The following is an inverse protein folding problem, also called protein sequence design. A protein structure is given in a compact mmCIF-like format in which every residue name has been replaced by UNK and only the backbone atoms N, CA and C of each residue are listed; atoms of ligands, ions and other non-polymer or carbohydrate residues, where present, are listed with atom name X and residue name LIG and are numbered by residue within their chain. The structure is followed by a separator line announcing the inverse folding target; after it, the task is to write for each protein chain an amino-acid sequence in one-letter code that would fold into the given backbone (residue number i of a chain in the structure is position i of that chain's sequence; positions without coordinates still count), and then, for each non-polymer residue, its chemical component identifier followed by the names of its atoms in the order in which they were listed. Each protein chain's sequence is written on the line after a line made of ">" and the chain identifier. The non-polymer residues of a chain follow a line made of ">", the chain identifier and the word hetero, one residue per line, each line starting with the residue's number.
data_IF_606181695363
#
_entry.id   IF_606181695363
#
_cell.length_a   1.000
_cell.length_b   1.000
_cell.length_c   1.000
_cell.angle_alpha   90.00
_cell.angle_beta   90.00
_cell.angle_gamma   90.00
#
_symmetry.space_group_name_H-M   'P 1'
#
loop_
_entity.id
_entity.type
_entity.pdbx_description
1 polymer ?
#
# COMPACT_ATOMS: atom_id res chain seq x y z
N UNK A 1 -19.36 15.96 -1.77
CA UNK A 1 -18.05 17.08 -2.05
C UNK A 1 -16.71 16.36 -1.75
N UNK A 2 -16.55 16.74 -2.54
CA UNK A 2 -14.58 16.11 -3.43
C UNK A 2 -13.47 17.16 -2.02
N UNK A 3 -12.95 15.80 -1.68
CA UNK A 3 -12.67 15.74 -0.10
C UNK A 3 -11.46 16.87 -0.32
N UNK A 4 -11.06 17.63 1.15
CA UNK A 4 -10.72 18.65 1.09
C UNK A 4 -8.97 18.38 0.81
N UNK A 5 -8.69 19.55 0.14
CA UNK A 5 -6.83 19.15 -0.31
C UNK A 5 -5.94 18.88 1.29
N UNK A 6 -6.38 19.41 2.09
CA UNK A 6 -5.14 19.64 2.98
C UNK A 6 -5.29 18.14 3.72
N UNK A 7 -6.66 17.66 3.78
CA UNK A 7 -6.48 16.39 4.49
C UNK A 7 -6.29 15.01 3.56
N UNK A 8 -6.13 15.67 2.15
CA UNK A 8 -5.76 14.60 1.37
C UNK A 8 -4.12 14.59 1.40
N UNK A 9 -3.47 16.00 1.78
CA UNK A 9 -1.87 16.26 1.75
C UNK A 9 -1.51 15.31 3.04
N UNK A 10 -2.31 15.23 4.10
CA UNK A 10 -2.06 14.46 5.42
C UNK A 10 -2.12 12.88 4.84
N UNK A 11 -2.84 12.68 4.49
CA UNK A 11 -3.30 10.88 3.95
C UNK A 11 -2.18 10.52 2.70
N UNK A 12 -2.29 11.14 2.08
CA UNK A 12 -0.85 11.45 1.19
C UNK A 12 0.74 11.02 2.40
N UNK A 13 0.68 12.23 2.87
CA UNK A 13 1.98 12.07 4.03
C UNK A 13 2.20 10.93 4.51
N UNK A 14 1.33 10.27 5.17
CA UNK A 14 1.47 9.53 6.03
C UNK A 14 1.61 7.89 5.28
N UNK A 15 0.28 7.75 4.18
CA UNK A 15 0.57 6.14 3.28
C UNK A 15 1.88 6.73 2.51
N UNK A 16 2.38 7.63 2.04
CA UNK A 16 4.10 7.33 0.51
C UNK A 16 4.77 8.42 1.65
N UNK A 17 4.89 8.88 1.97
CA UNK A 17 5.98 10.24 2.57
C UNK A 17 6.81 9.52 3.54
N UNK A 18 5.97 9.22 5.04
CA UNK A 18 6.73 8.12 6.06
C UNK A 18 6.95 7.16 5.89
N UNK A 19 6.78 6.04 4.96
CA UNK A 19 7.07 4.37 4.94
C UNK A 19 8.32 5.08 3.38
N UNK A 20 8.50 5.49 2.41
CA UNK A 20 9.14 5.47 1.39
C UNK A 20 9.93 6.50 1.10
N UNK A 21 10.30 7.89 1.88
CA UNK A 21 11.11 8.85 1.82
C UNK A 21 11.92 8.35 2.08
N UNK A 22 13.12 8.39 1.13
CA UNK A 22 14.54 8.87 1.51
C UNK A 22 15.01 6.77 2.61
N UNK A 23 14.37 6.08 1.97
CA UNK A 23 14.26 4.82 2.16
C UNK A 23 14.30 3.86 1.44
N UNK A 24 15.32 2.64 1.89
CA UNK A 24 15.72 1.58 1.24
C UNK A 24 14.20 0.81 1.17
N UNK A 25 13.93 0.60 0.12
CA UNK A 25 12.50 -0.29 -0.40
C UNK A 25 12.64 -1.88 0.50
N UNK A 26 13.27 -2.34 0.01
CA UNK A 26 13.93 -3.55 0.45
C UNK A 26 13.96 -4.13 1.81
N UNK A 27 14.67 -2.73 2.23
CA UNK A 27 15.35 -2.77 3.83
C UNK A 27 14.17 -2.16 5.01
N UNK A 28 14.41 -1.33 4.76
CA UNK A 28 12.97 -0.32 5.15
C UNK A 28 11.49 -0.70 5.62
N UNK A 29 11.03 -1.01 4.34
CA UNK A 29 9.96 -1.48 4.09
C UNK A 29 9.12 -2.92 4.04
N UNK A 30 8.72 -3.62 4.98
CA UNK A 30 8.23 -4.95 5.00
C UNK A 30 7.52 -5.73 3.99
N UNK A 31 6.93 -4.92 3.14
CA UNK A 31 5.55 -4.97 2.43
C UNK A 31 6.78 -5.64 1.19
N UNK A 32 8.42 -4.83 0.77
CA UNK A 32 9.09 -5.43 -0.25
C UNK A 32 10.07 -6.34 0.04
N UNK A 33 10.10 -6.80 1.88
CA UNK A 33 11.23 -7.85 1.95
C UNK A 33 10.58 -9.22 1.05
N UNK A 34 9.51 -9.71 1.00
CA UNK A 34 9.22 -10.30 -0.14
C UNK A 34 8.32 -10.30 -1.12
N UNK A 35 8.45 -9.23 -1.36
CA UNK A 35 8.21 -8.67 -3.17
C UNK A 35 8.72 -7.43 -3.51
N UNK A 36 9.41 -7.76 -4.83
CA UNK A 36 10.14 -7.13 -6.07
C UNK A 36 9.58 -5.34 -5.92
N UNK A 37 10.86 -4.64 -5.30
CA UNK A 37 10.60 -3.66 -5.56
C UNK A 37 9.95 -2.64 -6.41
N UNK A 38 9.57 -3.24 -7.81
CA UNK A 38 9.24 -3.03 -9.06
C UNK A 38 7.95 -1.61 -8.99
N UNK A 39 8.01 -0.66 -9.34
CA UNK A 39 6.79 0.21 -10.27
C UNK A 39 5.37 0.17 -9.54
N UNK A 40 5.04 -0.78 -10.12
CA UNK A 40 3.90 -1.72 -10.36
C UNK A 40 3.76 -2.49 -8.72
N UNK A 41 4.44 -2.84 -8.28
CA UNK A 41 4.33 -3.12 -6.85
C UNK A 41 3.99 -2.21 -5.85
N UNK A 42 4.90 -1.03 -6.38
CA UNK A 42 4.59 0.28 -5.22
C UNK A 42 3.50 0.99 -5.26
N UNK A 43 2.66 1.17 -6.77
CA UNK A 43 1.50 1.14 -6.60
C UNK A 43 0.69 0.41 -6.29
N UNK A 44 0.81 -1.01 -6.05
CA UNK A 44 -0.63 -1.22 -5.39
C UNK A 44 0.08 -1.23 -4.18
N UNK A 45 0.89 -1.16 -3.20
CA UNK A 45 1.41 -0.66 -1.85
C UNK A 45 0.92 0.92 -1.46
N UNK A 46 1.06 1.77 -2.28
CA UNK A 46 0.65 3.06 -2.43
C UNK A 46 -1.05 3.22 -2.40
N UNK A 47 -1.52 2.39 -3.06
CA UNK A 47 -3.21 2.42 -3.76
C UNK A 47 -3.57 1.81 -2.26
N UNK A 48 -3.02 0.73 -1.51
CA UNK A 48 -3.55 -0.04 -0.13
C UNK A 48 -3.56 0.85 1.00
N UNK A 49 -2.58 1.41 0.98
CA UNK A 49 -2.28 2.26 1.91
C UNK A 49 -3.33 3.56 1.90
N UNK A 50 -3.48 4.62 1.07
CA UNK A 50 -3.98 5.52 0.46
C UNK A 50 -5.90 4.95 0.67
N UNK A 51 -6.20 3.67 0.31
CA UNK A 51 -7.18 2.94 0.69
C UNK A 51 -8.09 2.66 1.74
N UNK A 52 -6.64 2.56 2.79
CA UNK A 52 -7.16 2.56 4.39
C UNK A 52 -7.28 4.01 5.07
N UNK A 53 -6.98 5.11 4.52
CA UNK A 53 -7.19 6.23 4.92
C UNK A 53 -8.65 7.51 4.31
N UNK A 54 -8.48 6.72 2.94
CA UNK A 54 -9.49 7.37 2.18
C UNK A 54 -10.69 6.52 2.40
N UNK A 55 -12.27 7.01 2.24
CA UNK A 55 -13.27 6.11 1.69
C UNK A 55 -13.45 5.57 0.48
N UNK A 56 -13.71 4.51 0.51
CA UNK A 56 -14.11 3.17 -0.20
C UNK A 56 -14.22 4.19 -1.99
N UNK A 57 -15.12 5.21 -2.34
CA UNK A 57 -15.50 5.61 -2.94
C UNK A 57 -14.79 6.88 -3.79
N UNK A 58 -13.62 7.35 -2.80
CA UNK A 58 -12.68 8.39 -3.18
C UNK A 58 -11.29 8.31 -4.29
N UNK A 59 -10.78 7.06 -3.65
CA UNK A 59 -9.96 6.95 -4.71
C UNK A 59 -10.22 6.56 -5.84
N UNK A 60 -9.82 7.09 -7.28
CA UNK A 60 -10.07 6.64 -8.59
C UNK A 60 -9.41 6.17 -9.40
N UNK A 61 -7.58 6.75 -9.10
CA UNK A 61 -6.92 6.33 -10.37
C UNK A 61 -5.40 7.01 -9.43
N UNK A 62 -4.43 6.04 -8.75
CA UNK A 62 -3.03 6.91 -8.71
C UNK A 62 -2.09 6.34 -10.15
N UNK A 63 -1.20 7.61 -10.05
CA UNK A 63 0.01 7.44 -11.26
C UNK A 63 1.17 7.71 -10.84
N UNK A 64 2.28 7.00 -10.86
CA UNK A 64 3.45 6.70 -10.39
C UNK A 64 4.36 7.19 -11.21
N UNK A 65 5.69 8.06 -11.54
CA UNK A 65 6.36 8.14 -12.32
C UNK A 65 7.62 7.83 -11.79
N UNK A 66 8.45 6.63 -11.88
CA UNK A 66 9.41 6.03 -12.00
C UNK A 66 10.84 7.01 -12.21
N UNK A 67 10.76 7.39 -13.70
CA UNK A 67 11.58 8.35 -14.50
C UNK A 67 10.09 9.38 -15.59
N UNK A 68 11.02 10.48 -16.07
CA UNK A 68 10.32 11.16 -16.77
C UNK A 68 9.54 10.66 -17.84
N UNK A 69 10.14 9.12 -18.05
CA UNK A 69 9.79 8.53 -19.97
C UNK A 69 9.39 7.37 -18.82
N UNK A 70 9.10 7.03 -17.67
CA UNK A 70 8.75 5.60 -17.03
C UNK A 70 7.36 5.82 -15.87
N UNK A 71 6.78 5.60 -16.36
CA UNK A 71 4.82 5.91 -16.10
C UNK A 71 3.77 5.43 -15.70
N UNK A 72 3.62 4.80 -14.83
CA UNK A 72 2.51 3.49 -14.06
C UNK A 72 1.36 4.08 -13.85
N UNK A 73 0.22 3.47 -14.08
CA UNK A 73 -1.50 4.02 -13.80
C UNK A 73 -1.81 3.07 -13.29
N UNK A 74 -2.48 2.98 -11.86
CA UNK A 74 -3.18 1.91 -11.10
C UNK A 74 -4.45 2.40 -11.08
N UNK A 75 -5.67 1.86 -11.18
CA UNK A 75 -6.98 1.78 -10.61
C UNK A 75 -7.45 1.08 -9.82
N UNK A 76 -6.70 0.39 -9.01
CA UNK A 76 -7.49 -0.74 -8.39
C UNK A 76 -8.40 -1.98 -8.82
N UNK A 77 -7.95 -2.57 -10.21
CA UNK A 77 -9.08 -3.45 -11.23
C UNK A 77 -7.98 -4.60 -10.79
N UNK A 78 -6.83 -4.46 -10.15
CA UNK A 78 -6.64 -5.74 -9.55
C UNK A 78 -6.85 -6.28 -8.23
N UNK A 79 -8.14 -6.72 -7.92
CA UNK A 79 -8.54 -7.59 -6.86
C UNK A 79 -7.32 -8.26 -6.16
N UNK A 80 -7.05 -7.61 -5.42
CA UNK A 80 -6.49 -8.07 -4.32
C UNK A 80 -6.32 -9.56 -3.80
N UNK A 81 -5.63 -11.09 -3.92
CA UNK A 81 -6.15 -12.11 -3.20
C UNK A 81 -6.58 -11.43 -1.97
N UNK A 82 -7.47 -12.44 -1.33
CA UNK A 82 -8.38 -11.88 0.03
C UNK A 82 -7.22 -12.69 0.95
N UNK A 83 -6.01 -12.50 1.04
CA UNK A 83 -5.14 -12.96 2.26
C UNK A 83 -5.17 -12.13 3.56
N UNK A 84 -5.76 -11.33 3.69
CA UNK A 84 -6.13 -10.40 4.63
C UNK A 84 -7.43 -11.51 5.84
N UNK A 85 -6.93 -12.84 5.46
CA UNK A 85 -7.85 -13.68 6.45
C UNK A 85 -6.80 -14.23 6.85
N UNK A 86 -5.69 -13.49 7.93
CA UNK A 86 -5.23 -14.13 9.35
C UNK A 86 -5.49 -13.57 10.53
N UNK A 87 -6.21 -13.44 11.03
CA UNK A 87 -6.27 -12.91 12.35
C UNK A 87 -5.83 -13.87 13.18
N UNK A 88 -5.17 -13.10 14.32
CA UNK A 88 -4.39 -13.74 15.15
C UNK A 88 -5.82 -15.45 15.43
N UNK A 89 -4.96 -15.96 15.75
CA UNK A 89 -4.34 -17.09 16.83
C UNK A 89 -3.88 -18.17 16.18
N UNK A 90 -2.46 -18.26 17.43
CA UNK A 90 -2.32 -19.23 17.47
C UNK A 90 -2.92 -20.74 18.26
N UNK A 91 -3.11 -21.53 17.91
CA UNK A 91 -4.14 -22.50 19.20
C UNK A 91 -2.65 -23.31 19.22
N UNK A 92 -2.07 -22.86 20.70
CA UNK A 92 -1.65 -23.79 21.50
C UNK A 92 -2.04 -24.95 21.72
N UNK A 93 -1.35 -26.30 21.26
CA UNK A 93 -2.01 -27.51 21.61
C UNK A 93 -1.03 -28.15 22.10
N UNK A 94 -1.32 -28.30 23.33
CA UNK A 94 -0.14 -29.40 24.27
C UNK A 94 -0.32 -30.75 23.52
N UNK A 95 0.85 -31.69 23.77
CA UNK A 95 0.97 -32.43 23.39
C UNK A 95 1.34 -33.35 24.60
N UNK A 96 0.66 -34.02 25.02
CA UNK A 96 0.20 -34.88 26.49
C UNK A 96 1.05 -36.39 25.38
N UNK A 97 2.42 -36.61 26.11
CA UNK A 97 2.90 -38.04 26.33
C UNK A 97 3.63 -37.87 27.27
#
# INVERSE_FOLDING_TARGET
>A
MVIDLTDLKAYMKEAITKPLDKKDLDLDVPYFANVVSSTENLAVFIWEGLQKLLPTSLLHKIKLYETDENCIIYKGEAQAPSAFTEGCTVPTLPRDD
#
